data_IF_476804488590
#
_entry.id   IF_476804488590
#
_cell.length_a   1.000
_cell.length_b   1.000
_cell.length_c   1.000
_cell.angle_alpha   90.00
_cell.angle_beta   90.00
_cell.angle_gamma   90.00
#
_symmetry.space_group_name_H-M   'P 1'
#
loop_
_entity.id
_entity.type
_entity.pdbx_description
1 polymer ?
#
# COMPACT_ATOMS: atom_id res chain seq x y z
N UNK A 1 0.93 3.15 -2.74
CA UNK A 1 -0.15 3.58 -3.73
C UNK A 1 -0.56 4.51 -2.93
N UNK A 2 -0.27 6.21 -3.59
CA UNK A 2 -0.70 6.93 -3.31
C UNK A 2 -1.75 7.30 -4.66
N UNK A 3 -2.96 7.32 -4.42
CA UNK A 3 -4.39 7.81 -5.03
C UNK A 3 -3.79 8.85 -5.60
N UNK A 4 -3.92 9.16 -7.25
CA UNK A 4 -3.52 10.35 -7.81
C UNK A 4 -5.21 10.82 -7.23
N UNK A 5 -4.60 11.94 -6.78
CA UNK A 5 -5.97 13.05 -6.17
C UNK A 5 -6.29 14.11 -6.69
N UNK A 6 -7.54 14.26 -6.75
CA UNK A 6 -7.71 15.71 -7.53
C UNK A 6 -7.74 16.99 -6.36
N UNK A 7 -7.05 18.67 -6.84
CA UNK A 7 -6.53 19.21 -5.80
C UNK A 7 -8.03 19.53 -4.55
N UNK A 8 -8.86 18.88 -4.48
CA UNK A 8 -10.40 19.38 -4.07
C UNK A 8 -9.56 19.14 -2.41
N UNK A 9 -10.55 18.51 -0.85
CA UNK A 9 -10.52 18.70 0.11
C UNK A 9 -9.56 18.04 0.59
N UNK A 10 -8.69 17.35 -0.14
CA UNK A 10 -7.31 16.22 0.38
C UNK A 10 -5.97 17.32 0.54
N UNK A 11 -5.54 18.00 -0.83
CA UNK A 11 -4.68 18.18 -0.93
C UNK A 11 -4.24 19.73 0.02
N UNK A 12 -5.39 20.68 0.25
CA UNK A 12 -4.96 22.24 0.92
C UNK A 12 -5.09 21.82 2.28
N UNK A 13 -5.63 20.63 2.77
CA UNK A 13 -6.05 20.06 4.27
C UNK A 13 -4.92 19.33 5.23
N UNK A 14 -4.28 18.80 3.67
CA UNK A 14 -3.25 17.31 4.13
C UNK A 14 -2.13 17.98 4.95
N UNK A 15 -1.58 17.78 6.00
CA UNK A 15 -0.91 18.08 6.63
C UNK A 15 -0.79 19.59 7.19
N UNK A 16 -2.14 20.05 7.52
CA UNK A 16 -2.34 21.63 7.78
C UNK A 16 -2.98 21.53 9.36
N UNK A 17 -2.55 23.04 10.18
CA UNK A 17 -3.70 22.96 11.23
C UNK A 17 -5.22 22.80 10.79
N UNK A 18 -6.09 22.96 9.52
CA UNK A 18 -6.93 22.80 8.97
C UNK A 18 -7.25 21.18 8.81
N UNK A 19 -7.17 20.72 8.94
CA UNK A 19 -7.12 18.65 8.86
C UNK A 19 -7.77 18.84 9.93
N UNK A 20 -9.16 18.57 10.70
CA UNK A 20 -10.25 19.00 11.29
C UNK A 20 -11.64 18.01 11.08
N UNK A 21 -12.33 17.62 11.92
CA UNK A 21 -13.40 17.05 12.02
C UNK A 21 -14.34 17.37 11.04
N UNK A 22 -14.36 19.00 10.81
CA UNK A 22 -15.48 19.37 9.90
C UNK A 22 -15.14 19.27 8.18
N UNK A 23 -13.44 18.81 7.97
CA UNK A 23 -13.66 18.46 6.55
C UNK A 23 -13.98 17.32 6.25
N UNK A 24 -13.97 16.62 6.89
CA UNK A 24 -14.78 14.90 6.79
C UNK A 24 -16.41 14.90 6.36
N UNK A 25 -16.54 14.36 5.17
CA UNK A 25 -17.57 14.05 4.71
C UNK A 25 -18.10 12.97 4.84
N UNK A 26 -19.26 12.90 5.89
CA UNK A 26 -19.88 11.92 6.60
C UNK A 26 -20.64 11.17 5.63
N UNK A 27 -20.71 11.04 4.53
CA UNK A 27 -21.21 10.50 3.51
C UNK A 27 -20.45 9.56 2.69
N UNK A 28 -19.07 10.31 2.05
CA UNK A 28 -17.82 9.58 1.54
C UNK A 28 -17.56 8.51 2.77
N UNK A 29 -17.50 8.65 4.00
CA UNK A 29 -16.86 8.06 5.52
C UNK A 29 -17.27 6.87 5.60
N UNK A 30 -19.18 7.28 5.24
CA UNK A 30 -19.42 6.07 5.28
C UNK A 30 -19.67 5.21 3.86
N UNK A 31 -19.68 5.54 2.79
CA UNK A 31 -19.66 4.83 1.31
C UNK A 31 -18.01 4.00 1.63
N UNK A 32 -16.99 4.66 1.69
CA UNK A 32 -15.82 3.81 1.77
C UNK A 32 -15.53 3.12 3.17
N UNK A 33 -16.20 2.92 3.84
CA UNK A 33 -16.33 2.01 5.03
C UNK A 33 -17.23 0.49 4.79
N UNK A 34 -18.08 1.19 3.95
CA UNK A 34 -19.08 -0.10 3.09
C UNK A 34 -17.79 -0.83 2.35
N UNK A 35 -17.65 -0.03 1.64
CA UNK A 35 -15.96 -0.20 0.12
C UNK A 35 -15.19 -1.62 0.89
N UNK A 36 -14.69 -0.57 2.11
CA UNK A 36 -13.33 -1.21 2.75
C UNK A 36 -13.78 -2.63 3.81
N UNK A 37 -14.93 -2.48 4.29
CA UNK A 37 -15.82 -3.91 5.10
C UNK A 37 -16.10 -4.58 3.41
N UNK A 38 -16.44 -4.42 2.95
CA UNK A 38 -16.98 -5.87 1.95
C UNK A 38 -15.60 -6.25 0.81
N UNK A 39 -14.62 -5.67 0.73
CA UNK A 39 -13.38 -5.76 0.09
C UNK A 39 -12.33 -6.51 1.03
N UNK A 40 -12.53 -6.05 2.13
CA UNK A 40 -11.62 -6.54 3.28
C UNK A 40 -12.52 -8.33 3.59
N UNK A 41 -13.46 -8.30 3.71
CA UNK A 41 -14.42 -9.58 3.97
C UNK A 41 -14.11 -10.20 2.73
N UNK A 42 -14.61 -10.03 1.45
CA UNK A 42 -14.67 -10.75 0.24
C UNK A 42 -12.75 -10.99 -0.43
N UNK A 43 -11.98 -10.56 -0.07
CA UNK A 43 -10.48 -10.78 0.23
C UNK A 43 -10.37 -12.02 1.44
N UNK A 44 -10.89 -11.99 2.57
CA UNK A 44 -11.12 -12.86 3.67
C UNK A 44 -11.32 -14.21 3.35
N UNK A 45 -12.72 -14.20 2.76
CA UNK A 45 -13.78 -15.02 2.92
C UNK A 45 -13.55 -16.26 1.44
N UNK A 46 -12.29 -15.60 0.90
CA UNK A 46 -12.29 -16.30 -0.88
C UNK A 46 -11.59 -17.77 -0.47
N UNK A 47 -12.25 -19.14 -1.07
CA UNK A 47 -11.67 -20.43 -1.35
C UNK A 47 -10.53 -19.88 -1.92
N UNK A 48 -10.24 -19.82 -2.59
CA UNK A 48 -8.66 -19.27 -3.70
C UNK A 48 -8.27 -18.08 -3.09
N UNK A 49 -6.47 -17.52 -3.35
CA UNK A 49 -6.31 -16.58 -3.07
C UNK A 49 -6.13 -15.37 -4.15
N UNK A 50 -6.24 -14.27 -3.85
CA UNK A 50 -5.98 -13.18 -5.12
C UNK A 50 -4.97 -13.56 -6.06
N UNK A 51 -3.90 -14.11 -5.79
CA UNK A 51 -3.08 -14.58 -6.43
C UNK A 51 -1.76 -15.78 -5.90
N UNK A 52 -1.27 -15.91 -7.29
CA UNK A 52 0.14 -16.87 -6.47
C UNK A 52 0.76 -15.84 -5.91
N UNK A 53 1.28 -16.43 -4.71
CA UNK A 53 2.42 -15.81 -3.69
C UNK A 53 3.92 -16.24 -4.71
N UNK A 54 4.40 -15.12 -4.86
CA UNK A 54 5.69 -15.03 -5.49
C UNK A 54 7.19 -15.81 -4.77
N UNK A 55 7.81 -16.38 -5.59
CA UNK A 55 8.64 -16.95 -5.20
C UNK A 55 10.45 -15.56 -4.74
N UNK A 56 11.11 -15.96 -4.35
CA UNK A 56 12.14 -15.29 -4.00
C UNK A 56 13.04 -14.90 -4.88
N UNK A 57 13.19 -15.73 -6.16
CA UNK A 57 13.52 -15.48 -7.35
C UNK A 57 13.02 -14.66 -8.05
N UNK A 58 11.29 -14.58 -8.08
CA UNK A 58 10.04 -13.97 -8.98
C UNK A 58 10.42 -12.38 -8.32
N UNK A 59 10.35 -12.47 -6.91
CA UNK A 59 10.74 -11.00 -5.85
C UNK A 59 11.66 -10.40 -6.68
N UNK A 60 12.59 -10.93 -6.78
CA UNK A 60 13.93 -10.23 -6.67
C UNK A 60 14.19 -9.61 -8.42
N UNK A 61 13.53 -10.35 -9.36
CA UNK A 61 12.77 -9.95 -10.88
C UNK A 61 12.25 -9.12 -10.52
N UNK A 62 11.13 -8.49 -10.19
CA UNK A 62 10.25 -8.22 -9.76
C UNK A 62 11.01 -6.26 -9.18
N UNK A 63 11.87 -6.88 -8.48
CA UNK A 63 12.52 -5.33 -7.48
C UNK A 63 13.33 -5.00 -8.40
N UNK A 64 14.07 -5.43 -9.14
CA UNK A 64 14.71 -4.44 -10.49
C UNK A 64 13.47 -3.88 -11.13
N UNK A 65 13.02 -4.78 -12.05
CA UNK A 65 12.15 -4.20 -13.01
C UNK A 65 10.97 -3.05 -12.57
N UNK A 66 10.46 -2.94 -11.02
CA UNK A 66 10.50 -2.21 -10.67
C UNK A 66 11.31 -0.30 -9.89
N UNK A 67 12.08 -0.98 -9.85
CA UNK A 67 13.24 0.17 -9.15
C UNK A 67 13.08 -0.12 -7.70
N UNK A 68 12.52 -1.06 -7.26
CA UNK A 68 12.87 -1.01 -5.68
C UNK A 68 13.76 -1.64 -5.00
N UNK A 69 14.60 -2.08 -5.85
CA UNK A 69 15.97 -2.25 -5.20
C UNK A 69 16.76 -1.32 -5.26
N UNK A 70 16.53 0.40 -5.73
CA UNK A 70 17.55 1.28 -5.55
C UNK A 70 16.84 1.86 -4.51
N UNK A 71 15.54 1.85 -4.45
CA UNK A 71 14.96 2.08 -3.24
C UNK A 71 15.67 1.84 -1.80
N UNK A 72 15.46 0.55 -1.83
CA UNK A 72 15.85 0.21 -0.30
C UNK A 72 17.22 0.18 -0.36
N UNK A 73 18.07 0.29 -1.81
CA UNK A 73 19.63 1.05 -1.09
C UNK A 73 19.35 1.90 -0.72
N UNK A 74 18.70 3.17 -1.38
CA UNK A 74 19.05 4.22 -0.43
C UNK A 74 18.08 4.69 0.68
N UNK A 75 17.13 3.60 0.98
CA UNK A 75 16.69 4.03 2.50
C UNK A 75 17.69 2.94 3.20
N UNK A 76 18.89 2.57 2.94
CA UNK A 76 19.75 1.32 4.00
C UNK A 76 19.13 0.18 4.55
N UNK A 77 18.06 -0.15 3.82
CA UNK A 77 17.73 -1.55 3.83
C UNK A 77 17.84 -2.84 2.62
N UNK A 78 18.57 -2.52 2.11
CA UNK A 78 19.33 -3.64 1.01
C UNK A 78 19.74 -4.77 1.46
N UNK A 79 20.94 -4.80 2.49
CA UNK A 79 21.62 -6.00 3.17
C UNK A 79 20.26 -6.69 3.72
N UNK A 80 19.83 -5.90 4.32
CA UNK A 80 18.74 -7.01 5.20
C UNK A 80 17.47 -7.67 4.42
N UNK A 81 17.36 -7.12 2.91
CA UNK A 81 16.96 -8.06 1.68
C UNK A 81 17.47 -8.73 1.64
N UNK A 82 19.41 -8.43 0.96
CA UNK A 82 20.14 -9.76 0.66
C UNK A 82 20.33 -10.84 1.67
N UNK A 83 20.04 -10.43 2.84
CA UNK A 83 20.58 -11.79 4.27
C UNK A 83 19.27 -12.98 4.16
N UNK A 84 18.28 -12.07 3.77
CA UNK A 84 16.56 -12.22 3.76
C UNK A 84 15.99 -12.42 5.38
N UNK A 85 16.54 -11.82 5.92
CA UNK A 85 16.40 -10.81 7.27
C UNK A 85 14.91 -9.85 7.17
N UNK A 86 14.50 -9.58 5.47
CA UNK A 86 13.53 -8.76 5.27
C UNK A 86 13.10 -9.64 4.26
N UNK A 87 11.71 -9.75 3.90
CA UNK A 87 10.83 -10.14 2.78
C UNK A 87 10.89 -11.94 2.48
N UNK A 88 10.83 -12.38 1.86
CA UNK A 88 10.66 -13.97 1.49
C UNK A 88 11.91 -14.30 1.58
N UNK A 89 11.98 -15.60 2.47
CA UNK A 89 13.23 -16.59 2.72
C UNK A 89 13.51 -16.96 1.32
N UNK A 90 14.92 -17.39 1.03
CA UNK A 90 14.82 -18.13 -0.14
C UNK A 90 14.20 -19.63 0.04
#
# INVERSE_FOLDING_TARGET
LVANQEEANYLPNYHAASDTLDKIDMRELKLHTVLAALTAWGIADRVEPLGKRLSRAELDVLMKETGLDQQLKLLGYWNAWQSGARGRRP
#
